data_IF_081969756351
#
_entry.id   IF_081969756351
#
_cell.length_a   1.000
_cell.length_b   1.000
_cell.length_c   1.000
_cell.angle_alpha   90.00
_cell.angle_beta   90.00
_cell.angle_gamma   90.00
#
_symmetry.space_group_name_H-M   'P 1'
#
loop_
_entity.id
_entity.type
_entity.pdbx_description
1 polymer ?
#
# COMPACT_ATOMS: atom_id res chain seq x y z
N UNK A 1 -31.23 28.51 -19.07
CA UNK A 1 -31.57 27.74 -17.91
C UNK A 1 -30.45 29.38 -17.31
N UNK A 2 -31.01 29.56 -16.07
CA UNK A 2 -30.05 30.75 -15.13
C UNK A 2 -28.42 30.18 -15.21
N UNK A 3 -27.55 30.98 -15.47
CA UNK A 3 -26.34 30.88 -14.76
C UNK A 3 -26.57 30.38 -13.32
N UNK A 4 -27.29 31.15 -12.29
CA UNK A 4 -27.40 30.61 -11.44
C UNK A 4 -27.83 28.90 -10.83
N UNK A 5 -28.54 28.55 -11.69
CA UNK A 5 -28.99 26.89 -11.72
C UNK A 5 -27.64 26.28 -12.44
N UNK A 6 -26.97 26.79 -13.04
CA UNK A 6 -25.50 26.03 -13.38
C UNK A 6 -24.92 25.75 -12.33
N UNK A 7 -24.52 27.15 -11.62
CA UNK A 7 -23.78 27.08 -10.55
C UNK A 7 -23.72 26.01 -9.81
N UNK A 8 -25.32 26.27 -9.08
CA UNK A 8 -25.86 25.24 -8.22
C UNK A 8 -25.63 23.86 -8.32
N UNK A 9 -25.82 23.30 -9.29
CA UNK A 9 -26.20 22.18 -10.37
C UNK A 9 -24.18 21.66 -10.08
N UNK A 10 -22.98 22.34 -10.67
CA UNK A 10 -21.70 22.19 -10.37
C UNK A 10 -21.70 21.90 -9.20
N UNK A 11 -21.66 22.91 -8.71
CA UNK A 11 -21.64 23.14 -6.98
C UNK A 11 -22.18 21.56 -6.11
N UNK A 12 -23.21 21.35 -6.09
CA UNK A 12 -23.94 19.89 -5.85
C UNK A 12 -22.99 19.01 -6.68
N UNK A 13 -22.69 18.93 -7.80
CA UNK A 13 -22.12 17.24 -8.03
C UNK A 13 -20.73 17.29 -7.39
N UNK A 14 -19.74 18.32 -7.60
CA UNK A 14 -18.41 18.47 -6.85
C UNK A 14 -18.65 18.15 -5.37
N UNK A 15 -19.91 18.94 -4.81
CA UNK A 15 -19.85 18.28 -3.09
C UNK A 15 -20.39 16.97 -3.21
N UNK A 16 -20.88 16.57 -3.99
CA UNK A 16 -21.18 15.01 -3.35
C UNK A 16 -19.76 14.11 -4.10
N UNK A 17 -19.29 14.24 -4.78
CA UNK A 17 -17.71 13.55 -5.17
C UNK A 17 -17.00 13.84 -4.02
N UNK A 18 -16.87 15.14 -3.54
CA UNK A 18 -15.94 15.43 -2.40
C UNK A 18 -16.24 14.73 -1.06
N UNK A 19 -17.60 15.02 -0.69
CA UNK A 19 -18.12 14.77 0.22
C UNK A 19 -18.31 13.09 0.65
N UNK A 20 -17.91 11.76 -0.57
CA UNK A 20 -18.26 11.30 -0.51
C UNK A 20 -16.72 10.08 -0.34
N UNK A 21 -15.70 10.81 -0.74
CA UNK A 21 -13.92 10.96 -0.71
C UNK A 21 -13.96 11.17 0.69
N UNK A 22 -14.55 12.32 1.72
CA UNK A 22 -14.29 12.49 3.04
C UNK A 22 -14.93 11.80 4.11
N UNK A 23 -16.24 10.76 3.56
CA UNK A 23 -16.70 10.06 4.35
C UNK A 23 -16.18 8.48 4.57
N UNK A 24 -15.45 8.47 3.40
CA UNK A 24 -15.04 6.46 3.50
C UNK A 24 -13.77 6.96 3.89
N UNK A 25 -12.75 8.12 4.03
CA UNK A 25 -11.71 8.31 4.87
C UNK A 25 -11.80 8.36 6.50
N UNK A 26 -13.54 9.15 6.56
CA UNK A 26 -13.63 9.31 8.21
C UNK A 26 -14.34 8.43 8.25
N UNK A 27 -15.10 7.24 7.77
CA UNK A 27 -15.66 5.72 8.11
C UNK A 27 -14.48 4.76 8.74
N UNK A 28 -13.75 5.24 7.48
CA UNK A 28 -12.55 4.01 7.92
C UNK A 28 -11.27 4.59 9.05
N UNK A 29 -11.21 5.78 8.95
CA UNK A 29 -10.71 6.11 9.95
C UNK A 29 -11.65 5.62 11.66
N UNK A 30 -12.64 6.26 11.79
CA UNK A 30 -13.23 5.45 12.84
C UNK A 30 -13.59 3.92 12.89
N UNK A 31 -13.53 3.36 12.18
CA UNK A 31 -13.66 1.62 12.22
C UNK A 31 -11.99 1.06 12.67
N UNK A 32 -11.07 2.04 12.38
CA UNK A 32 -9.69 1.41 13.28
C UNK A 32 -9.47 1.50 14.22
N UNK A 33 -10.65 2.10 14.85
CA UNK A 33 -10.44 2.87 16.73
C UNK A 33 -11.28 1.27 17.30
N UNK A 34 -12.13 0.43 16.07
CA UNK A 34 -12.61 -0.79 16.78
C UNK A 34 -11.78 -2.04 17.66
N UNK A 35 -11.90 -2.51 18.66
CA UNK A 35 -11.02 -3.59 19.12
C UNK A 35 -10.87 -4.29 17.82
N UNK A 36 -9.86 -5.23 18.22
CA UNK A 36 -9.36 -6.18 17.56
C UNK A 36 -10.02 -6.96 17.77
N UNK A 37 -11.23 -7.73 16.57
CA UNK A 37 -12.11 -9.02 17.12
C UNK A 37 -11.03 -10.06 17.49
N UNK A 38 -11.31 -11.00 19.12
CA UNK A 38 -10.54 -12.15 18.54
C UNK A 38 -11.14 -12.68 17.39
N UNK A 39 -10.53 -13.41 16.79
CA UNK A 39 -10.47 -14.47 15.86
C UNK A 39 -10.75 -15.90 16.84
N UNK A 40 -12.04 -15.76 16.70
CA UNK A 40 -12.59 -17.42 16.73
C UNK A 40 -12.29 -17.82 14.46
N UNK A 41 -10.76 -18.73 14.59
CA UNK A 41 -10.51 -19.69 13.78
C UNK A 41 -12.01 -19.99 13.50
N UNK A 42 -12.38 -20.30 12.13
CA UNK A 42 -13.64 -20.80 11.36
C UNK A 42 -13.41 -22.38 12.24
N UNK A 43 -15.12 -22.92 12.74
CA UNK A 43 -14.56 -23.75 13.66
C UNK A 43 -14.37 -25.24 12.98
N UNK A 44 -14.27 -25.11 11.45
CA UNK A 44 -13.28 -26.28 10.62
C UNK A 44 -11.94 -26.18 11.12
N UNK A 45 -11.29 -24.96 11.50
CA UNK A 45 -9.40 -24.86 11.89
C UNK A 45 -9.51 -25.55 13.35
N UNK A 46 -10.41 -25.71 13.87
CA UNK A 46 -9.68 -25.64 15.09
C UNK A 46 -10.13 -27.63 15.74
N UNK A 47 -10.50 -28.17 14.37
CA UNK A 47 -10.62 -29.76 14.88
C UNK A 47 -9.28 -30.25 14.06
N UNK A 48 -8.09 -29.91 13.55
CA UNK A 48 -7.31 -30.53 13.62
C UNK A 48 -6.05 -30.51 14.98
N UNK A 49 -6.21 -31.60 15.27
CA UNK A 49 -5.10 -31.64 16.67
C UNK A 49 -3.83 -31.08 15.98
N UNK A 50 -3.37 -29.87 16.51
CA UNK A 50 -1.37 -29.75 16.44
C UNK A 50 -0.88 -31.36 16.70
N UNK A 51 -0.86 -32.14 15.97
CA UNK A 51 0.12 -32.87 16.13
C UNK A 51 1.40 -32.45 15.49
N UNK A 52 2.36 -32.35 16.41
CA UNK A 52 3.72 -32.00 15.49
C UNK A 52 3.76 -30.75 15.39
N UNK A 53 4.06 -29.29 15.53
CA UNK A 53 4.53 -28.41 15.16
C UNK A 53 5.55 -28.70 13.73
N UNK A 54 4.48 -28.53 12.68
CA UNK A 54 4.93 -28.52 11.06
C UNK A 54 5.12 -26.79 11.49
N UNK A 55 6.25 -26.69 11.54
CA UNK A 55 6.66 -25.04 11.19
C UNK A 55 7.09 -24.85 9.82
N UNK A 56 5.96 -23.91 9.28
CA UNK A 56 6.05 -23.29 7.63
C UNK A 56 7.12 -23.15 7.18
N UNK A 57 7.47 -23.59 5.74
CA UNK A 57 8.42 -23.35 5.06
C UNK A 57 8.09 -21.82 4.38
N UNK A 58 9.50 -21.16 4.19
CA UNK A 58 9.14 -19.74 3.39
C UNK A 58 10.19 -19.55 2.22
N UNK A 59 9.20 -19.35 1.23
CA UNK A 59 10.25 -18.43 0.28
C UNK A 59 10.27 -16.90 0.02
N UNK A 60 11.70 -16.33 0.34
CA UNK A 60 11.50 -14.84 0.84
C UNK A 60 11.79 -13.96 -0.63
N UNK A 61 11.22 -13.35 -1.07
CA UNK A 61 11.84 -12.49 -2.13
C UNK A 61 12.42 -11.35 -2.16
N UNK A 62 13.23 -11.09 -3.01
CA UNK A 62 13.88 -9.35 -2.53
C UNK A 62 14.06 -8.79 -4.27
N UNK A 63 13.42 -7.82 -4.80
CA UNK A 63 13.29 -8.22 -5.74
C UNK A 63 14.17 -6.57 -5.56
N UNK A 64 15.21 -6.63 -6.47
CA UNK A 64 16.11 -5.28 -6.17
C UNK A 64 16.55 -4.62 -7.32
N UNK A 65 16.46 -3.30 -7.77
CA UNK A 65 16.59 -2.87 -8.95
C UNK A 65 17.39 -1.37 -9.09
N UNK A 66 18.58 -1.38 -9.12
CA UNK A 66 19.47 0.01 -8.62
C UNK A 66 19.49 0.08 -7.37
N UNK A 67 19.62 -0.65 -6.30
CA UNK A 67 19.20 -0.79 -4.87
C UNK A 67 20.60 -1.09 -4.13
N UNK A 68 22.02 -0.87 -4.78
CA UNK A 68 23.33 -1.17 -3.91
C UNK A 68 23.64 -0.60 -2.93
N UNK A 69 23.15 0.81 -2.89
CA UNK A 69 23.42 1.22 -1.13
C UNK A 69 22.94 0.68 0.22
N UNK A 70 21.51 -0.05 -0.04
CA UNK A 70 20.92 -0.63 0.74
C UNK A 70 20.80 -1.82 0.93
N UNK A 71 20.93 -2.99 -0.43
CA UNK A 71 20.42 -4.31 -0.85
C UNK A 71 21.47 -5.07 0.52
N UNK A 72 22.90 -4.95 0.20
CA UNK A 72 23.13 -5.48 1.30
C UNK A 72 23.14 -5.82 2.65
N UNK A 73 22.60 -5.00 3.27
CA UNK A 73 22.85 -4.35 4.79
C UNK A 73 21.46 -5.32 5.26
N UNK A 74 19.88 -4.90 4.31
CA UNK A 74 18.65 -5.83 4.45
C UNK A 74 18.81 -7.28 4.42
N UNK A 75 19.86 -8.23 3.48
CA UNK A 75 19.99 -9.16 3.49
C UNK A 75 20.65 -9.91 4.62
N UNK A 76 21.60 -9.05 4.68
CA UNK A 76 22.60 -9.51 6.29
C UNK A 76 22.01 -9.88 7.36
N UNK A 77 21.26 -8.55 7.69
CA UNK A 77 20.08 -8.40 8.61
C UNK A 77 18.41 -9.71 8.72
N UNK A 78 18.45 -9.67 7.85
CA UNK A 78 17.65 -11.11 7.46
C UNK A 78 17.82 -12.62 7.32
N UNK A 79 19.17 -12.62 7.51
CA UNK A 79 19.50 -13.56 7.44
C UNK A 79 19.89 -14.37 9.19
N UNK A 80 19.89 -13.34 9.91
CA UNK A 80 20.15 -13.59 11.44
C UNK A 80 17.96 -13.72 11.97
N UNK A 81 17.71 -14.37 11.27
CA UNK A 81 15.93 -14.72 11.47
C UNK A 81 16.29 -15.97 12.64
N UNK A 82 15.58 -15.75 13.43
CA UNK A 82 15.42 -16.91 14.81
C UNK A 82 13.98 -17.76 14.44
N UNK A 83 14.24 -18.64 13.30
CA UNK A 83 13.54 -19.31 12.70
C UNK A 83 14.56 -20.54 11.84
N UNK A 84 14.22 -21.70 11.60
CA UNK A 84 15.32 -22.92 11.48
C UNK A 84 15.43 -22.64 9.64
N UNK A 85 17.18 -22.77 9.72
CA UNK A 85 17.56 -22.18 8.40
C UNK A 85 16.82 -22.92 7.25
N UNK A 86 16.82 -24.55 7.50
CA UNK A 86 16.32 -25.25 6.15
C UNK A 86 14.74 -24.81 6.07
N UNK A 87 13.92 -24.28 7.10
CA UNK A 87 12.64 -23.82 6.61
C UNK A 87 12.24 -22.76 6.02
N UNK A 88 13.63 -21.59 5.53
CA UNK A 88 13.60 -20.70 4.60
C UNK A 88 14.49 -20.19 3.50
N UNK A 89 14.19 -20.30 2.50
CA UNK A 89 15.03 -19.81 1.55
C UNK A 89 14.81 -18.62 0.81
N UNK A 90 15.82 -17.40 0.75
CA UNK A 90 16.13 -15.96 0.28
C UNK A 90 16.76 -16.30 -0.79
N UNK A 91 15.75 -15.65 -1.94
CA UNK A 91 16.09 -15.27 -3.29
C UNK A 91 16.19 -13.88 -3.39
N UNK A 92 17.54 -13.43 -4.41
CA UNK A 92 17.57 -12.14 -4.28
C UNK A 92 17.32 -11.84 -5.72
N UNK A 93 17.17 -11.36 -6.38
CA UNK A 93 16.46 -10.53 -7.54
C UNK A 93 17.26 -9.67 -8.15
N UNK A 94 18.71 -9.64 -8.26
CA UNK A 94 19.43 -8.50 -8.63
C UNK A 94 19.39 -8.11 -10.19
N UNK A 95 18.58 -6.94 -10.54
CA UNK A 95 18.22 -6.15 -11.71
C UNK A 95 19.16 -5.04 -11.68
N UNK A 96 20.14 -5.02 -12.82
CA UNK A 96 21.00 -3.90 -12.69
C UNK A 96 21.38 -3.34 -11.90
N UNK A 97 21.98 -4.53 -10.81
CA UNK A 97 22.91 -3.77 -9.53
C UNK A 97 24.63 -4.31 -10.36
N UNK A 98 25.18 -3.12 -9.44
CA UNK A 98 26.76 -3.38 -9.54
C UNK A 98 27.47 -5.14 -9.36
N UNK A 99 28.78 -4.82 -10.13
CA UNK A 99 29.27 -6.44 -10.01
C UNK A 99 29.94 -6.56 -8.02
N UNK A 100 30.42 -5.53 -8.01
CA UNK A 100 30.89 -5.55 -6.63
C UNK A 100 29.49 -6.23 -5.74
N UNK A 101 28.48 -5.40 -5.60
CA UNK A 101 27.26 -5.91 -4.83
C UNK A 101 26.69 -7.32 -5.40
N UNK A 102 26.74 -7.64 -6.95
CA UNK A 102 26.45 -9.30 -7.04
C UNK A 102 27.76 -9.79 -6.21
N UNK A 103 28.52 -9.74 -6.32
CA UNK A 103 29.88 -10.60 -5.53
C UNK A 103 29.91 -10.43 -4.32
N UNK A 104 29.40 -9.56 -3.47
CA UNK A 104 29.07 -9.84 -2.34
C UNK A 104 27.81 -10.82 -1.86
N UNK A 105 26.38 -10.11 -2.53
CA UNK A 105 25.48 -11.20 -2.17
C UNK A 105 25.80 -12.63 -2.92
N UNK A 106 26.30 -12.70 -3.96
CA UNK A 106 27.44 -14.48 -3.92
C UNK A 106 27.74 -14.98 -3.05
N UNK A 107 28.40 -14.95 -1.84
CA UNK A 107 29.04 -14.78 -0.94
C UNK A 107 27.87 -15.28 0.37
N UNK A 108 26.84 -15.25 0.19
CA UNK A 108 25.98 -15.67 1.39
C UNK A 108 25.05 -16.69 0.68
N UNK A 109 24.36 -17.08 2.03
CA UNK A 109 23.86 -18.33 1.43
C UNK A 109 22.30 -18.14 1.36
N UNK A 110 21.99 -17.52 0.20
CA UNK A 110 21.07 -17.23 -0.52
C UNK A 110 21.23 -17.40 -1.85
N UNK A 111 19.68 -17.50 -2.58
CA UNK A 111 19.58 -17.96 -4.03
C UNK A 111 20.13 -15.92 -5.10
N UNK A 112 21.22 -15.80 -5.48
CA UNK A 112 21.34 -14.36 -6.38
C UNK A 112 20.89 -14.86 -7.77
N UNK A 113 20.17 -14.28 -7.96
CA UNK A 113 19.46 -14.59 -9.90
C UNK A 113 19.45 -13.02 -10.36
N UNK A 114 20.23 -12.53 -10.62
CA UNK A 114 20.70 -11.95 -12.14
C UNK A 114 20.49 -11.53 -13.36
N UNK A 115 18.66 -11.09 -13.54
CA UNK A 115 18.40 -11.18 -14.69
C UNK A 115 18.38 -10.39 -15.73
N UNK A 116 18.51 -9.88 -16.98
CA UNK A 116 18.77 -9.03 -18.06
C UNK A 116 17.16 -8.87 -18.31
N UNK A 117 16.04 -7.79 -17.99
CA UNK A 117 15.47 -7.31 -18.51
C UNK A 117 15.87 -6.14 -19.38
N UNK A 118 15.06 -6.39 -20.70
CA UNK A 118 14.67 -4.82 -21.62
C UNK A 118 14.26 -3.65 -21.50
N UNK A 119 12.74 -4.13 -19.88
CA UNK A 119 12.46 -3.06 -19.50
C UNK A 119 12.38 -3.99 -17.60
N UNK A 120 12.80 -3.15 -17.36
CA UNK A 120 12.63 -3.90 -15.65
C UNK A 120 11.18 -3.54 -14.85
N UNK A 121 11.22 -4.04 -14.27
CA UNK A 121 9.77 -3.96 -13.36
C UNK A 121 9.81 -5.54 -12.12
N UNK A 122 9.10 -4.80 -10.92
CA UNK A 122 8.90 -5.48 -9.53
C UNK A 122 8.20 -7.05 -10.38
N UNK A 123 6.71 -7.01 -11.22
CA UNK A 123 6.19 -8.01 -11.38
C UNK A 123 7.30 -9.23 -12.28
N UNK A 124 8.05 -8.76 -13.38
CA UNK A 124 9.03 -9.92 -14.10
C UNK A 124 9.99 -10.02 -13.07
N UNK A 125 10.68 -9.50 -12.29
CA UNK A 125 11.34 -9.82 -10.79
C UNK A 125 10.83 -11.09 -10.11
N UNK A 126 9.40 -10.99 -9.48
CA UNK A 126 8.49 -11.60 -8.75
C UNK A 126 8.72 -13.55 -10.23
N UNK A 127 8.12 -13.24 -11.15
CA UNK A 127 7.66 -13.84 -12.13
C UNK A 127 9.30 -14.93 -12.22
N UNK A 128 10.21 -14.26 -12.68
CA UNK A 128 11.52 -14.84 -12.98
C UNK A 128 11.99 -15.48 -11.98
N UNK A 129 12.07 -15.11 -10.58
CA UNK A 129 12.37 -15.83 -9.33
C UNK A 129 11.15 -17.34 -9.21
N UNK A 130 10.28 -17.13 -9.16
CA UNK A 130 9.05 -18.09 -9.24
C UNK A 130 9.59 -19.40 -10.06
N UNK A 131 9.49 -18.83 -11.30
CA UNK A 131 10.13 -19.94 -12.95
C UNK A 131 11.27 -20.32 -12.68
N UNK A 132 12.25 -19.72 -12.01
CA UNK A 132 13.68 -20.17 -11.64
C UNK A 132 13.55 -21.10 -10.51
N UNK A 133 12.73 -20.61 -9.44
CA UNK A 133 12.75 -21.94 -7.86
C UNK A 133 11.79 -22.76 -8.34
N UNK A 134 10.72 -22.92 -9.25
CA UNK A 134 10.22 -23.98 -9.83
C UNK A 134 11.45 -25.25 -10.35
N UNK A 135 11.93 -24.66 -11.84
CA UNK A 135 12.52 -25.67 -12.22
C UNK A 135 13.68 -26.68 -11.20
N UNK A 136 14.24 -25.29 -10.68
CA UNK A 136 15.40 -26.19 -9.55
C UNK A 136 15.22 -26.30 -8.71
N UNK A 137 14.19 -26.11 -7.94
CA UNK A 137 14.06 -26.74 -6.32
C UNK A 137 12.84 -27.86 -5.99
N UNK A 138 13.08 -28.95 -5.92
CA UNK A 138 12.31 -29.95 -5.78
C UNK A 138 11.42 -29.65 -4.87
N UNK A 139 11.81 -28.94 -3.41
CA UNK A 139 10.75 -28.46 -2.38
C UNK A 139 9.88 -27.43 -2.18
N UNK A 140 8.89 -28.07 -2.07
CA UNK A 140 7.34 -27.07 -2.06
C UNK A 140 7.67 -26.13 -1.11
N UNK A 141 7.59 -25.03 -0.91
CA UNK A 141 7.14 -23.70 0.24
C UNK A 141 5.72 -24.13 0.64
N UNK A 142 5.54 -23.72 1.40
CA UNK A 142 4.04 -23.30 2.06
C UNK A 142 3.70 -21.73 1.79
N UNK A 143 4.68 -21.70 1.90
CA UNK A 143 4.45 -19.48 1.79
C UNK A 143 5.66 -18.84 0.89
N UNK A 144 5.06 -17.54 0.33
CA UNK A 144 6.26 -16.66 -0.07
C UNK A 144 6.09 -15.35 0.64
N UNK A 145 6.99 -14.77 0.58
CA UNK A 145 7.19 -13.73 1.15
C UNK A 145 7.99 -12.71 0.23
N UNK A 146 7.47 -11.49 -0.06
CA UNK A 146 7.69 -10.44 -0.93
C UNK A 146 8.24 -9.61 -0.08
N UNK A 147 9.59 -8.76 0.35
CA UNK A 147 10.11 -7.36 0.75
C UNK A 147 10.83 -6.66 0.18
N UNK A 148 10.66 -5.39 0.08
CA UNK A 148 11.36 -4.51 -0.59
C UNK A 148 13.10 -4.72 -0.49
N UNK A 149 14.06 -4.26 -1.53
CA UNK A 149 15.53 -4.46 -1.49
C UNK A 149 16.01 -3.39 -0.18
N UNK A 150 15.15 -2.23 0.61
CA UNK A 150 16.25 -1.86 2.11
C UNK A 150 14.84 -2.30 3.23
N UNK A 151 14.11 -2.98 3.05
CA UNK A 151 13.66 -3.35 4.59
C UNK A 151 14.29 -4.26 5.57
N UNK A 152 13.90 -4.32 6.80
CA UNK A 152 14.47 -4.51 7.64
C UNK A 152 13.32 -5.25 8.78
N UNK A 153 13.36 -6.04 9.22
CA UNK A 153 12.46 -7.09 10.07
C UNK A 153 13.32 -7.43 11.09
N UNK A 154 12.12 -7.71 11.99
CA UNK A 154 12.78 -8.31 13.83
C UNK A 154 13.06 -9.66 13.14
N UNK A 155 14.32 -10.18 14.25
CA UNK A 155 14.97 -11.39 14.25
C UNK A 155 13.42 -12.66 14.32
N UNK A 156 12.32 -12.20 14.96
CA UNK A 156 11.12 -13.30 15.18
C UNK A 156 10.14 -13.14 13.80
N UNK A 157 10.77 -12.45 12.75
CA UNK A 157 9.74 -11.80 11.79
C UNK A 157 9.20 -13.63 11.00
N UNK A 158 9.84 -14.19 11.40
CA UNK A 158 9.00 -15.63 10.38
C UNK A 158 8.55 -16.31 11.34
N UNK A 159 9.07 -16.47 12.74
CA UNK A 159 8.24 -17.11 13.60
C UNK A 159 7.07 -16.62 13.78
N UNK A 160 6.77 -15.17 13.59
CA UNK A 160 5.69 -14.57 14.07
C UNK A 160 4.66 -15.09 12.96
N UNK A 161 4.92 -14.67 11.53
CA UNK A 161 4.34 -15.44 9.93
C UNK A 161 3.75 -16.55 10.40
N UNK A 162 4.79 -17.59 10.95
CA UNK A 162 4.50 -18.90 10.73
C UNK A 162 3.20 -18.99 11.94
N UNK A 163 2.89 -18.40 12.60
CA UNK A 163 2.13 -18.65 13.70
C UNK A 163 0.45 -18.46 13.20
N UNK A 164 0.44 -17.30 12.22
CA UNK A 164 -0.47 -16.98 11.73
C UNK A 164 -1.30 -17.20 10.54
N UNK A 165 0.19 -17.37 9.27
CA UNK A 165 -0.17 -17.88 8.04
C UNK A 165 -1.05 -18.73 7.81
N UNK A 166 -1.79 -18.79 6.98
CA UNK A 166 -3.07 -20.06 6.40
C UNK A 166 -3.45 -19.79 5.23
N UNK A 167 -3.56 -21.63 4.23
CA UNK A 167 -3.59 -20.85 2.97
C UNK A 167 -4.66 -20.39 2.17
N UNK A 168 -5.68 -20.30 2.63
CA UNK A 168 -6.81 -19.57 2.71
C UNK A 168 -6.80 -18.06 2.82
N UNK A 169 -5.75 -17.33 3.14
CA UNK A 169 -5.34 -16.01 2.94
C UNK A 169 -4.22 -15.26 2.79
N UNK A 170 -4.04 -14.21 2.00
CA UNK A 170 -2.89 -13.45 1.78
C UNK A 170 -2.65 -12.43 3.48
N UNK A 171 -1.75 -11.73 3.73
CA UNK A 171 -0.86 -11.23 4.69
C UNK A 171 -0.36 -10.08 4.29
N UNK A 172 -0.91 -8.74 5.01
CA UNK A 172 -0.07 -7.83 5.12
C UNK A 172 0.51 -7.00 6.15
N UNK A 173 1.32 -7.29 5.89
CA UNK A 173 2.56 -6.80 7.65
C UNK A 173 2.53 -5.26 7.67
N UNK A 174 2.29 -4.70 8.72
CA UNK A 174 2.83 -3.21 9.22
C UNK A 174 3.93 -2.34 8.38
N UNK A 175 3.79 -2.21 7.58
CA UNK A 175 5.01 -1.27 6.60
C UNK A 175 4.95 -0.15 7.42
N UNK A 176 6.54 0.25 8.01
CA UNK A 176 6.94 1.49 8.54
C UNK A 176 7.98 1.90 8.37
N UNK A 177 7.78 3.70 8.60
CA UNK A 177 9.59 4.29 8.55
C UNK A 177 10.39 3.15 9.26
N UNK A 178 11.96 3.28 8.88
CA UNK A 178 12.72 3.27 9.35
C UNK A 178 13.67 4.77 9.90
N UNK A 179 13.61 5.55 9.00
CA UNK A 179 13.82 6.47 9.07
C UNK A 179 12.86 7.79 9.59
N UNK A 180 13.25 9.01 10.25
CA UNK A 180 12.68 10.57 10.28
C UNK A 180 13.05 11.58 10.29
N UNK A 181 14.28 11.36 9.53
CA UNK A 181 15.56 12.18 9.63
C UNK A 181 15.30 13.40 9.47
N UNK A 182 14.31 13.79 8.51
CA UNK A 182 14.27 15.37 8.34
C UNK A 182 12.56 15.37 8.20
N UNK A 183 11.95 16.59 7.82
CA UNK A 183 10.35 16.58 6.98
C UNK A 183 9.79 16.30 7.00
N UNK A 184 10.05 15.60 4.90
CA UNK A 184 9.79 14.93 4.12
C UNK A 184 9.79 13.36 4.61
N UNK A 185 10.64 12.68 5.11
CA UNK A 185 10.39 11.39 5.34
C UNK A 185 9.72 11.40 6.54
N UNK A 186 9.49 12.36 7.73
CA UNK A 186 9.00 12.28 8.63
C UNK A 186 7.21 12.29 8.14
N UNK A 187 6.55 12.77 7.27
CA UNK A 187 5.53 13.49 7.11
C UNK A 187 5.55 12.43 5.86
N UNK A 188 6.36 11.51 5.01
CA UNK A 188 6.13 10.51 4.26
C UNK A 188 5.53 9.48 5.11
N UNK A 189 6.16 9.08 6.22
CA UNK A 189 5.90 8.19 7.29
C UNK A 189 4.50 8.57 7.86
N UNK A 190 4.26 9.77 8.12
CA UNK A 190 2.93 9.97 8.84
C UNK A 190 1.92 9.53 8.24
N UNK A 191 1.94 10.13 6.70
CA UNK A 191 0.95 9.80 5.69
C UNK A 191 1.14 8.19 5.41
N UNK A 192 2.28 7.42 5.62
CA UNK A 192 2.42 6.04 5.45
C UNK A 192 0.94 5.05 6.73
N UNK A 193 1.21 5.80 7.87
CA UNK A 193 0.52 5.28 9.17
C UNK A 193 -0.86 5.73 8.92
N UNK A 194 -1.07 6.71 8.57
CA UNK A 194 -2.89 6.94 8.00
C UNK A 194 -3.33 6.16 7.02
N UNK A 195 -2.36 5.83 5.96
CA UNK A 195 -3.23 4.78 5.27
C UNK A 195 -3.04 3.25 5.97
N UNK A 196 -1.83 2.79 6.91
CA UNK A 196 -2.02 1.93 7.66
C UNK A 196 -3.46 1.59 8.31
N UNK A 197 -4.26 3.01 9.08
CA UNK A 197 -5.42 3.59 10.09
C UNK A 197 -6.39 2.68 8.48
N UNK A 198 -6.51 4.07 7.67
CA UNK A 198 -7.75 3.45 7.20
C UNK A 198 -7.44 2.49 6.05
N UNK A 199 -6.89 2.41 5.66
CA UNK A 199 -6.99 1.24 4.30
C UNK A 199 -6.52 -0.47 4.44
N UNK A 200 -5.95 -0.41 5.94
CA UNK A 200 -5.73 -1.71 6.21
C UNK A 200 -6.51 -1.89 7.77
N UNK A 201 -5.73 -1.56 8.76
CA UNK A 201 -6.60 -1.42 10.19
C UNK A 201 -8.25 -1.51 10.25
N UNK A 202 -8.70 -0.38 9.50
CA UNK A 202 -9.95 0.04 9.65
C UNK A 202 -10.57 -1.16 8.69
N UNK A 203 -10.50 -1.31 7.81
CA UNK A 203 -10.73 -2.47 6.98
C UNK A 203 -11.03 -3.55 7.52
N UNK A 204 -9.98 -4.21 8.18
CA UNK A 204 -9.74 -5.72 8.64
C UNK A 204 -10.86 -5.68 9.90
N UNK A 205 -11.07 -4.50 10.74
CA UNK A 205 -11.59 -4.19 12.23
C UNK A 205 -13.05 -4.55 11.97
N UNK A 206 -13.71 -4.06 10.81
CA UNK A 206 -14.96 -4.66 10.15
C UNK A 206 -15.23 -5.87 9.65
N UNK A 207 -14.13 -6.41 9.64
CA UNK A 207 -14.15 -8.17 8.64
C UNK A 207 -14.02 -7.68 6.76
N UNK A 208 -13.58 -6.91 6.49
CA UNK A 208 -13.13 -6.22 5.06
C UNK A 208 -12.00 -6.70 4.98
N UNK A 209 -11.66 -7.02 4.01
CA UNK A 209 -10.38 -7.41 2.83
C UNK A 209 -9.04 -6.12 3.24
N UNK A 210 -7.54 -6.33 3.82
CA UNK A 210 -6.73 -4.78 3.60
C UNK A 210 -6.72 -4.72 2.24
N UNK A 211 -5.64 -3.30 2.10
CA UNK A 211 -5.06 -2.96 1.21
C UNK A 211 -3.63 -4.12 0.83
N UNK A 212 -2.99 -4.20 -0.10
CA UNK A 212 -1.66 -4.43 -0.19
C UNK A 212 -0.54 -3.22 -0.28
N UNK A 213 0.74 -3.15 0.13
CA UNK A 213 1.65 -1.87 -0.26
C UNK A 213 2.67 -2.67 -1.25
N UNK A 214 2.84 -3.51 -1.61
CA UNK A 214 3.96 -4.02 -2.11
C UNK A 214 5.01 -4.91 -1.55
N UNK A 215 5.55 -4.71 -0.26
CA UNK A 215 6.01 -5.02 0.51
C UNK A 215 5.59 -5.14 1.97
N UNK A 216 6.40 -6.29 2.39
CA UNK A 216 6.34 -7.09 3.59
C UNK A 216 4.23 -8.01 3.17
N UNK A 217 4.42 -8.48 2.22
CA UNK A 217 3.56 -9.81 1.98
C UNK A 217 3.84 -10.81 1.99
N UNK A 218 2.86 -11.86 2.28
CA UNK A 218 2.91 -13.41 2.81
C UNK A 218 2.01 -13.76 1.85
N UNK A 219 2.08 -14.62 1.17
CA UNK A 219 0.92 -15.45 0.09
C UNK A 219 1.14 -17.55 0.03
N UNK A 220 0.59 -17.94 0.27
CA UNK A 220 -0.08 -18.88 0.14
C UNK A 220 1.30 -19.42 -1.46
N UNK A 221 1.83 -20.22 -1.15
CA UNK A 221 3.21 -20.82 -2.04
C UNK A 221 2.22 -21.12 -3.84
N UNK A 222 1.70 -21.90 -3.65
CA UNK A 222 0.65 -22.38 -4.84
C UNK A 222 -0.61 -21.47 -5.25
N UNK A 223 -0.50 -20.93 -4.31
CA UNK A 223 -1.61 -19.63 -5.01
C UNK A 223 -0.49 -18.23 -5.85
N UNK A 224 0.22 -17.92 -5.30
CA UNK A 224 1.17 -17.19 -5.87
C UNK A 224 1.85 -17.32 -7.13
N UNK A 225 2.59 -18.64 -7.01
CA UNK A 225 2.91 -19.31 -8.36
C UNK A 225 2.12 -19.74 -9.44
N UNK A 226 0.73 -19.80 -9.38
CA UNK A 226 -0.18 -19.48 -10.33
C UNK A 226 -0.95 -18.34 -10.47
N UNK A 227 -0.76 -17.41 -10.07
CA UNK A 227 -0.83 -15.85 -10.15
C UNK A 227 0.04 -14.84 -10.79
N UNK A 228 1.00 -14.74 -10.11
CA UNK A 228 2.42 -13.99 -10.49
C UNK A 228 2.50 -13.48 -11.94
N UNK A 229 2.08 -15.02 -13.11
CA UNK A 229 2.37 -14.48 -14.51
C UNK A 229 1.47 -14.41 -14.80
N UNK A 230 0.93 -13.49 -14.46
CA UNK A 230 -0.24 -12.49 -14.54
C UNK A 230 -0.35 -11.02 -14.54
N UNK A 231 0.65 -10.85 -13.73
CA UNK A 231 0.98 -9.35 -13.32
C UNK A 231 2.09 -8.93 -15.01
N UNK A 232 1.33 -7.85 -15.30
CA UNK A 232 1.65 -6.73 -16.40
C UNK A 232 2.05 -5.29 -16.26
N UNK A 233 1.45 -4.51 -15.02
CA UNK A 233 1.71 -3.70 -14.67
C UNK A 233 2.96 -3.31 -13.88
N UNK A 234 2.86 -1.66 -13.96
CA UNK A 234 4.16 -1.16 -12.92
C UNK A 234 3.46 -1.19 -11.29
N UNK A 235 2.74 -1.82 -11.28
CA UNK A 235 1.97 -1.97 -9.94
C UNK A 235 1.37 -2.94 -9.37
N UNK A 236 2.22 -3.90 -9.31
CA UNK A 236 1.91 -4.87 -9.07
C UNK A 236 1.21 -5.46 -7.49
N UNK A 237 1.37 -5.06 -6.72
CA UNK A 237 0.74 -5.25 -4.97
C UNK A 237 -1.04 -4.57 -6.05
N UNK A 238 -1.17 -3.88 -6.64
CA UNK A 238 -2.55 -3.51 -6.97
C UNK A 238 -3.48 -4.60 -7.73
N UNK A 239 -2.52 -5.47 -8.69
CA UNK A 239 -3.13 -6.33 -9.46
C UNK A 239 -2.93 -7.72 -8.55
N UNK A 240 -2.21 -7.85 -7.58
CA UNK A 240 -2.22 -9.06 -6.74
C UNK A 240 -3.51 -8.78 -6.04
N UNK A 241 -3.87 -7.65 -5.41
CA UNK A 241 -5.18 -7.22 -4.81
C UNK A 241 -6.06 -8.02 -5.64
N UNK A 242 -6.39 -7.15 -6.41
CA UNK A 242 -7.68 -7.73 -7.68
C UNK A 242 -7.75 -8.83 -8.11
N UNK A 243 -6.56 -9.48 -7.99
CA UNK A 243 -6.25 -11.03 -8.57
C UNK A 243 -7.10 -11.88 -7.18
N UNK A 244 -6.63 -11.00 -5.68
CA UNK A 244 -6.71 -11.84 -4.29
C UNK A 244 -8.61 -11.93 -4.39
N UNK A 245 -9.24 -10.28 -4.07
CA UNK A 245 -10.31 -10.31 -4.53
C UNK A 245 -11.23 -10.89 -5.20
N UNK A 246 -10.73 -11.07 -6.79
CA UNK A 246 -11.71 -11.71 -7.77
C UNK A 246 -11.56 -13.62 -7.48
N UNK A 247 -11.09 -13.86 -6.52
CA UNK A 247 -10.77 -15.21 -6.35
C UNK A 247 -11.39 -15.17 -4.81
N UNK A 248 -11.61 -14.50 -3.78
CA UNK A 248 -12.04 -14.43 -3.01
C UNK A 248 -11.17 -14.78 -1.79
N UNK A 249 -9.82 -14.40 -1.93
CA UNK A 249 -8.69 -14.70 -1.09
C UNK A 249 -8.68 -13.28 -0.08
N UNK A 250 -9.05 -13.43 1.23
CA UNK A 250 -8.95 -12.45 1.78
C UNK A 250 -7.66 -11.94 2.68
N UNK A 251 -7.05 -10.32 2.20
CA UNK A 251 -6.14 -9.83 2.53
C UNK A 251 -6.08 -9.53 4.22
N UNK A 252 -5.06 -10.04 5.12
CA UNK A 252 -5.78 -10.26 6.75
C UNK A 252 -4.00 -9.25 6.91
N UNK A 253 -4.52 -7.33 7.67
CA UNK A 253 -3.35 -7.11 8.17
C UNK A 253 -2.95 -7.18 9.68
N UNK A 254 -1.87 -7.50 9.48
CA UNK A 254 -1.37 -7.39 10.68
C UNK A 254 -0.22 -6.63 11.33
N UNK A 255 -1.22 -5.69 12.74
CA UNK A 255 -0.49 -4.67 13.09
C UNK A 255 0.99 -4.91 14.10
N UNK A 256 1.29 -6.08 14.22
CA UNK A 256 2.03 -6.26 15.38
C UNK A 256 3.45 -6.99 14.26
N UNK A 257 3.49 -7.23 12.90
CA UNK A 257 4.45 -7.52 12.27
C UNK A 257 4.80 -6.61 11.92
N UNK A 258 6.04 -6.19 11.93
CA UNK A 258 6.77 -4.53 11.51
C UNK A 258 7.62 -4.92 10.17
N UNK A 259 7.86 -4.19 9.40
CA UNK A 259 8.21 -3.82 8.13
C UNK A 259 8.29 -2.62 8.08
N UNK A 260 10.04 -2.87 8.50
CA UNK A 260 10.58 -0.98 8.53
C UNK A 260 11.38 -0.96 6.95
N UNK A 261 10.90 0.03 6.13
CA UNK A 261 11.62 0.74 4.73
C UNK A 261 12.05 2.37 4.94
N UNK A 262 13.12 2.74 4.10
CA UNK A 262 13.51 3.75 4.19
C UNK A 262 12.69 4.73 3.57
N UNK A 263 12.32 5.75 3.98
CA UNK A 263 11.36 6.62 3.53
C UNK A 263 12.14 7.92 2.92
N UNK A 264 11.83 8.50 1.54
CA UNK A 264 12.71 9.38 0.91
C UNK A 264 12.91 10.46 1.64
N UNK A 265 14.42 11.00 1.26
CA UNK A 265 14.54 12.06 1.83
C UNK A 265 14.50 13.26 0.86
N UNK A 266 14.47 13.19 -0.23
CA UNK A 266 14.43 14.96 -1.22
C UNK A 266 13.02 14.73 -1.68
N UNK A 267 12.67 16.37 -1.93
CA UNK A 267 11.59 16.33 -2.69
C UNK A 267 11.27 15.93 -4.08
N UNK A 268 12.23 15.59 -4.75
CA UNK A 268 12.35 15.48 -6.05
C UNK A 268 11.90 13.95 -6.01
N UNK A 269 12.79 13.57 -5.50
CA UNK A 269 12.06 11.38 -4.98
C UNK A 269 11.38 11.77 -4.71
N UNK A 270 10.58 12.22 -3.42
CA UNK A 270 8.95 12.24 -3.20
C UNK A 270 8.35 12.37 -4.54
N UNK A 271 8.24 13.47 -5.25
CA UNK A 271 7.37 14.00 -6.31
C UNK A 271 7.19 12.65 -7.37
N UNK A 272 8.79 12.69 -7.77
CA UNK A 272 8.32 10.93 -8.46
C UNK A 272 7.49 10.20 -8.16
N UNK A 273 8.05 9.40 -7.12
CA UNK A 273 7.19 8.45 -6.36
C UNK A 273 5.92 8.70 -6.00
N UNK A 274 5.49 10.04 -5.78
CA UNK A 274 4.17 10.15 -5.51
C UNK A 274 3.33 10.26 -7.37
N UNK A 275 3.86 10.57 -8.08
CA UNK A 275 3.80 10.39 -9.60
C UNK A 275 3.01 8.94 -9.62
N UNK A 276 4.01 8.06 -9.44
CA UNK A 276 4.43 6.42 -10.10
C UNK A 276 2.77 6.33 -9.47
N UNK A 277 3.00 6.58 -7.95
CA UNK A 277 1.74 5.57 -7.40
C UNK A 277 0.34 6.14 -7.59
N UNK A 278 0.42 7.50 -7.88
CA UNK A 278 -1.11 8.07 -8.77
C UNK A 278 -1.56 7.55 -10.13
N UNK A 279 -0.03 7.29 -11.04
CA UNK A 279 -0.43 6.94 -12.16
C UNK A 279 -0.60 5.46 -12.32
N UNK A 280 -0.12 5.16 -11.00
CA UNK A 280 -0.71 3.08 -10.83
C UNK A 280 -2.37 3.14 -10.29
N UNK A 281 -2.28 4.19 -9.67
CA UNK A 281 -4.23 3.99 -9.08
C UNK A 281 -4.89 4.15 -10.16
N UNK A 282 -4.86 5.41 -10.62
CA UNK A 282 -6.21 5.39 -12.38
C UNK A 282 -5.59 3.98 -13.01
N UNK A 283 -4.57 3.57 -13.31
CA UNK A 283 -4.24 2.36 -14.21
C UNK A 283 -4.96 1.61 -13.38
N UNK A 284 -4.97 0.98 -12.42
CA UNK A 284 -5.61 0.20 -11.53
C UNK A 284 -7.11 -0.59 -11.42
N UNK A 285 -7.49 1.23 -11.24
CA UNK A 285 -8.62 1.72 -11.32
C UNK A 285 -9.51 1.23 -12.33
N UNK A 286 -8.59 1.62 -13.91
CA UNK A 286 -9.21 1.03 -14.98
C UNK A 286 -9.02 -0.16 -15.47
N UNK A 287 -8.37 -1.02 -14.66
CA UNK A 287 -8.10 -1.95 -14.79
C UNK A 287 -9.50 -2.99 -14.27
N UNK A 288 -9.80 -2.66 -12.79
CA UNK A 288 -10.57 -3.09 -12.29
C UNK A 288 -12.31 -3.30 -12.79
N UNK A 289 -12.60 -2.00 -13.30
CA UNK A 289 -13.88 -1.27 -13.84
C UNK A 289 -14.53 -2.40 -14.69
N UNK A 290 -13.87 -3.27 -15.37
CA UNK A 290 -14.99 -4.22 -16.50
C UNK A 290 -15.46 -5.04 -15.64
N UNK A 291 -14.59 -5.67 -14.48
CA UNK A 291 -15.02 -6.82 -13.31
C UNK A 291 -16.06 -6.30 -12.45
N UNK A 292 -16.35 -4.69 -12.15
CA UNK A 292 -16.96 -4.77 -11.38
C UNK A 292 -18.62 -4.72 -11.29
N UNK A 293 -19.21 -5.01 -12.84
CA UNK A 293 -20.25 -5.34 -12.80
C UNK A 293 -20.97 -6.44 -11.84
N UNK A 294 -19.69 -7.42 -12.36
CA UNK A 294 -19.75 -9.30 -11.96
C UNK A 294 -19.77 -8.80 -10.31
N UNK A 295 -18.69 -8.16 -9.95
CA UNK A 295 -18.62 -8.12 -8.38
C UNK A 295 -19.71 -7.55 -7.77
N UNK A 296 -20.63 -6.72 -8.23
CA UNK A 296 -22.07 -6.19 -7.80
C UNK A 296 -22.77 -6.97 -7.74
N UNK A 297 -23.43 -7.99 -9.40
CA UNK A 297 -24.32 -9.20 -9.02
C UNK A 297 -23.82 -10.59 -8.18
N UNK A 298 -22.51 -10.45 -7.94
CA UNK A 298 -21.95 -11.69 -7.06
C UNK A 298 -21.88 -11.08 -5.79
N UNK A 299 -22.40 -10.08 -5.28
CA UNK A 299 -21.85 -9.52 -4.05
C UNK A 299 -20.29 -9.25 -3.43
N UNK A 300 -19.69 -9.52 -4.16
CA UNK A 300 -18.17 -9.54 -3.94
C UNK A 300 -17.76 -7.81 -2.81
N UNK A 301 -18.24 -7.56 -2.40
CA UNK A 301 -18.05 -6.50 -1.09
C UNK A 301 -16.59 -5.96 -1.69
N UNK A 302 -15.87 -7.10 -1.38
CA UNK A 302 -14.14 -6.63 -1.03
C UNK A 302 -13.75 -6.12 -2.35
N UNK A 303 -14.16 -6.79 -3.55
CA UNK A 303 -13.67 -5.95 -4.68
C UNK A 303 -14.12 -4.50 -5.21
N UNK A 304 -15.61 -4.56 -5.22
CA UNK A 304 -16.32 -3.83 -4.85
C UNK A 304 -15.47 -2.34 -4.03
N UNK A 305 -15.59 -2.68 -2.87
CA UNK A 305 -14.74 -1.44 -2.42
C UNK A 305 -13.45 -1.41 -2.74
N UNK A 306 -12.20 -2.33 -2.81
CA UNK A 306 -10.87 -2.51 -4.11
C UNK A 306 -11.21 -1.31 -5.17
N UNK A 307 -12.21 -1.51 -5.81
CA UNK A 307 -12.48 -0.70 -6.57
C UNK A 307 -13.03 0.86 -6.62
N UNK A 308 -13.37 0.86 -5.95
CA UNK A 308 -13.88 2.37 -5.09
C UNK A 308 -12.42 3.19 -4.31
N UNK A 309 -11.38 2.26 -4.06
CA UNK A 309 -10.37 2.52 -3.27
C UNK A 309 -9.05 3.41 -3.77
N UNK A 310 -9.51 2.21 -5.63
CA UNK A 310 -8.75 3.51 -6.96
C UNK A 310 -9.32 4.36 -7.40
N UNK A 311 -10.35 4.23 -6.96
CA UNK A 311 -11.64 5.76 -7.65
C UNK A 311 -11.27 7.14 -6.66
N UNK A 312 -10.74 6.83 -5.76
CA UNK A 312 -10.73 7.86 -4.40
C UNK A 312 -9.83 9.13 -5.16
N UNK A 313 -9.61 9.72 -4.92
CA UNK A 313 -8.99 10.95 -4.69
C UNK A 313 -8.06 11.52 -3.90
N UNK A 314 -6.90 11.12 -4.49
CA UNK A 314 -5.35 11.13 -3.73
C UNK A 314 -5.64 12.06 -1.95
N UNK A 315 -5.44 11.98 -0.98
CA UNK A 315 -5.56 12.91 0.31
C UNK A 315 -4.99 14.26 -0.08
N UNK A 316 -3.76 13.74 -0.85
CA UNK A 316 -3.06 15.02 -0.52
C UNK A 316 -3.57 16.36 -1.54
N UNK A 317 -4.32 15.51 -2.51
CA UNK A 317 -5.53 16.60 -3.07
C UNK A 317 -6.32 17.19 -2.74
N UNK A 318 -6.90 16.72 -2.15
CA UNK A 318 -8.41 16.62 -0.84
C UNK A 318 -7.96 17.76 -0.07
N UNK A 319 -6.88 17.55 0.39
CA UNK A 319 -5.79 18.61 1.57
C UNK A 319 -5.81 20.12 0.95
N UNK A 320 -5.66 20.23 -0.26
CA UNK A 320 -5.89 21.47 -1.13
C UNK A 320 -7.30 21.78 -1.75
N UNK A 321 -7.67 20.64 -2.13
CA UNK A 321 -8.89 21.34 -2.93
C UNK A 321 -9.69 21.41 -2.38
N UNK A 322 -10.72 21.02 -0.83
CA UNK A 322 -11.39 21.44 -0.13
C UNK A 322 -11.45 22.54 0.37
N UNK A 323 -10.10 23.25 0.92
CA UNK A 323 -10.16 24.39 1.51
C UNK A 323 -10.58 25.41 0.32
N UNK A 324 -9.86 24.88 -0.67
CA UNK A 324 -9.96 25.99 -2.18
C UNK A 324 -11.55 25.89 -2.45
N UNK A 325 -12.21 24.92 -2.64
CA UNK A 325 -13.31 24.93 -2.94
C UNK A 325 -14.93 25.35 -1.71
N UNK A 326 -13.87 25.51 -0.18
CA UNK A 326 -14.69 26.34 1.20
C UNK A 326 -14.46 27.59 0.51
N UNK A 327 -13.32 28.08 0.24
CA UNK A 327 -12.98 29.72 0.03
C UNK A 327 -13.85 30.16 -1.69
N UNK A 328 -14.09 29.34 -2.39
CA UNK A 328 -14.72 30.03 -3.69
C UNK A 328 -16.36 29.80 -3.71
N UNK A 329 -16.42 28.40 -2.82
CA UNK A 329 -17.92 28.50 -2.55
C UNK A 329 -18.35 29.72 -1.33
N UNK A 330 -17.93 30.20 -0.65
CA UNK A 330 -18.08 31.03 0.69
C UNK A 330 -18.53 32.64 -0.51
N UNK A 331 -16.97 33.07 -1.10
CA UNK A 331 -17.24 34.04 -2.41
C UNK A 331 -18.76 34.11 -3.26
N UNK A 332 -18.54 33.02 -4.21
CA UNK A 332 -19.38 32.78 -4.65
C UNK A 332 -21.10 33.09 -4.01
N UNK A 333 -20.85 32.68 -2.99
CA UNK A 333 -22.28 32.09 -1.98
C UNK A 333 -22.89 34.12 -1.62
N UNK A 334 -21.47 34.75 -1.34
CA UNK A 334 -21.80 36.39 -0.98
C UNK A 334 -21.63 37.11 -2.37
N UNK A 335 -21.47 36.73 -3.66
CA UNK A 335 -21.86 37.54 -4.85
C UNK A 335 -22.49 37.45 -5.34
N UNK A 336 -23.55 36.26 -5.05
CA UNK A 336 -24.71 35.89 -5.51
C UNK A 336 -26.03 35.97 -4.84
N UNK A 337 -25.68 36.32 -3.47
CA UNK A 337 -26.84 36.62 -2.51
C UNK A 337 -27.37 34.79 -2.21
N UNK A 338 -26.07 33.73 -2.29
CA UNK A 338 -27.34 31.88 -2.28
C UNK A 338 -27.36 32.32 -0.81
N UNK A 339 -28.36 31.01 -0.42
CA UNK A 339 -28.48 30.41 0.75
C UNK A 339 -27.02 30.02 1.47
N UNK A 340 -26.65 30.62 2.48
CA UNK A 340 -25.56 30.02 3.39
C UNK A 340 -25.10 28.75 3.74
N UNK A 341 -26.15 28.16 4.46
CA UNK A 341 -26.34 26.66 4.50
C UNK A 341 -26.01 25.81 3.85
N UNK A 342 -26.85 26.00 2.33
CA UNK A 342 -26.37 25.45 0.88
C UNK A 342 -25.67 25.73 0.39
N UNK A 343 -24.82 26.59 0.17
CA UNK A 343 -23.54 26.71 -0.30
C UNK A 343 -22.14 26.75 0.26
N UNK A 344 -21.85 27.37 1.22
CA UNK A 344 -20.84 27.37 1.82
C UNK A 344 -20.67 26.70 3.22
N UNK A 345 -21.58 26.54 4.09
CA UNK A 345 -21.89 25.74 5.17
C UNK A 345 -21.52 24.15 5.25
N UNK A 346 -22.10 23.35 4.12
CA UNK A 346 -21.68 22.25 3.41
C UNK A 346 -20.21 22.25 3.30
N UNK A 347 -19.88 22.68 2.05
CA UNK A 347 -17.86 22.91 2.53
C UNK A 347 -17.18 22.90 3.89
N UNK A 348 -17.25 23.70 4.37
CA UNK A 348 -16.88 23.79 5.61
C UNK A 348 -17.21 22.77 6.38
N UNK A 349 -18.17 22.37 6.88
CA UNK A 349 -18.42 21.40 7.43
C UNK A 349 -17.92 19.89 6.51
N UNK A 350 -17.70 19.58 5.45
CA UNK A 350 -17.07 18.43 4.68
C UNK A 350 -15.41 18.28 5.09
N UNK A 351 -15.32 19.89 5.31
CA UNK A 351 -13.52 20.26 5.55
C UNK A 351 -13.15 19.40 6.88
N UNK A 352 -14.36 20.33 7.88
CA UNK A 352 -13.99 19.64 9.37
C UNK A 352 -13.76 18.08 9.48
N UNK A 353 -14.61 17.42 9.22
CA UNK A 353 -15.09 16.23 9.07
C UNK A 353 -13.67 15.15 8.40
N UNK A 354 -13.26 16.20 7.49
CA UNK A 354 -11.87 15.16 6.68
C UNK A 354 -10.91 15.62 7.77
N UNK A 355 -10.64 16.58 8.20
CA UNK A 355 -9.63 17.10 9.31
C UNK A 355 -9.71 15.71 10.80
N UNK A 356 -11.01 15.99 10.72
CA UNK A 356 -11.53 15.14 12.00
C UNK A 356 -10.77 13.44 11.50
N UNK A 357 -11.47 13.16 10.20
CA UNK A 357 -10.59 11.55 10.53
C UNK A 357 -9.52 11.75 9.90
N UNK A 358 -8.54 12.59 9.08
CA UNK A 358 -7.33 12.79 9.22
C UNK A 358 -6.54 12.21 10.55
N UNK A 359 -7.05 13.33 11.52
CA UNK A 359 -6.55 13.17 12.97
C UNK A 359 -6.54 11.87 13.82
N UNK A 360 -7.79 11.33 13.47
CA UNK A 360 -8.43 9.91 14.42
C UNK A 360 -7.37 8.98 13.26
N UNK A 361 -7.12 8.98 12.04
CA UNK A 361 -6.66 8.14 11.24
C UNK A 361 -4.76 8.29 11.70
N UNK A 362 -4.27 9.10 12.25
CA UNK A 362 -3.11 9.19 12.95
C UNK A 362 -2.95 8.44 14.45
N UNK A 363 -1.61 7.21 14.57
CA UNK A 363 -1.51 6.81 15.76
C UNK A 363 -1.51 7.42 16.47
N UNK A 364 -1.83 7.22 18.04
CA UNK A 364 -1.55 8.14 19.15
C UNK A 364 -0.81 8.33 19.81
N UNK A 365 0.68 7.37 19.46
CA UNK A 365 2.03 7.75 19.82
C UNK A 365 2.80 8.89 18.60
N UNK A 366 1.87 9.13 17.32
CA UNK A 366 2.23 10.11 16.91
C UNK A 366 1.57 11.71 16.54
N UNK A 367 0.91 11.51 17.67
CA UNK A 367 -0.13 12.88 17.80
C UNK A 367 0.76 13.65 19.01
N UNK A 368 1.85 14.05 18.53
CA UNK A 368 3.30 14.75 19.40
C UNK A 368 3.24 16.35 18.72
N UNK A 369 3.34 17.09 19.63
CA UNK A 369 3.42 18.61 19.37
C UNK A 369 4.42 18.86 18.10
N UNK A 370 5.59 17.85 18.30
CA UNK A 370 6.99 17.40 17.18
C UNK A 370 6.27 17.36 15.70
N UNK A 371 5.14 16.21 15.80
CA UNK A 371 4.84 15.88 14.00
C UNK A 371 4.11 16.99 13.93
N UNK A 372 2.68 17.46 14.68
CA UNK A 372 2.06 18.23 14.25
C UNK A 372 2.93 19.38 13.77
N UNK A 373 3.52 19.89 14.19
CA UNK A 373 4.79 21.60 14.18
C UNK A 373 5.32 20.73 12.41
N UNK A 374 5.71 19.73 11.86
CA UNK A 374 6.18 19.47 10.81
C UNK A 374 4.88 19.42 9.84
N UNK A 375 3.87 19.76 10.14
CA UNK A 375 2.52 19.65 8.96
C UNK A 375 2.84 21.24 8.68
N UNK A 376 3.08 22.07 8.80
CA UNK A 376 3.50 23.53 8.41
C UNK A 376 4.60 23.55 6.89
N UNK A 377 5.04 22.32 6.96
CA UNK A 377 5.38 21.81 5.48
C UNK A 377 4.41 21.52 4.17
N UNK A 378 3.14 20.61 4.93
CA UNK A 378 2.49 20.19 4.13
C UNK A 378 1.90 20.72 2.70
N UNK A 379 1.52 22.60 3.18
CA UNK A 379 0.80 23.03 1.84
C UNK A 379 2.49 22.97 0.89
N UNK A 380 3.71 23.26 1.23
CA UNK A 380 4.53 23.19 -0.60
C UNK A 380 4.48 21.88 -0.82
N UNK A 381 4.55 20.58 -0.23
CA UNK A 381 5.11 19.32 -0.62
C UNK A 381 3.11 19.10 -1.10
N UNK A 382 2.06 20.06 -0.80
CA UNK A 382 1.18 19.26 -1.92
C UNK A 382 0.92 20.25 -2.49
N UNK A 383 1.46 21.36 -2.73
CA UNK A 383 1.02 22.08 -3.79
C UNK A 383 2.30 21.70 -5.06
N UNK A 384 3.32 21.27 -4.69
CA UNK A 384 3.82 20.41 -5.72
C UNK A 384 3.27 18.78 -6.28
N UNK A 385 2.43 18.50 -5.41
CA UNK A 385 1.67 16.64 -5.82
C UNK A 385 0.53 17.60 -6.47
N UNK A 386 -0.08 18.67 -6.53
CA UNK A 386 -1.19 18.88 -7.16
C UNK A 386 -0.97 19.22 -8.48
N UNK A 387 0.76 19.63 -8.60
CA UNK A 387 1.27 19.68 -9.86
C UNK A 387 1.41 18.13 -11.12
N UNK A 388 1.49 17.59 -9.59
CA UNK A 388 1.90 16.39 -10.62
C UNK A 388 0.61 15.56 -11.69
N UNK A 389 -0.70 16.40 -11.22
CA UNK A 389 -1.79 15.82 -12.53
C UNK A 389 -1.43 16.07 -13.05
N UNK A 390 -1.06 17.07 -13.87
CA UNK A 390 -0.82 17.31 -15.25
C UNK A 390 -0.33 16.60 -15.61
N UNK A 391 0.87 15.92 -15.03
CA UNK A 391 1.56 15.11 -15.68
C UNK A 391 1.50 13.43 -16.13
N UNK A 392 0.08 12.91 -15.15
CA UNK A 392 -0.45 11.53 -15.30
C UNK A 392 -0.54 11.10 -16.72
N UNK A 393 0.34 10.28 -17.07
CA UNK A 393 0.29 9.78 -18.35
C UNK A 393 -0.32 7.78 -17.99
N UNK A 394 -1.78 7.62 -18.66
CA UNK A 394 -1.92 6.25 -18.43
C UNK A 394 -1.67 5.38 -18.86
N UNK A 395 -0.73 5.61 -19.95
CA UNK A 395 -0.09 4.81 -21.05
C UNK A 395 1.00 3.84 -20.78
N UNK A 396 1.87 4.81 -19.70
CA UNK A 396 2.82 4.78 -19.31
C UNK A 396 3.23 3.44 -18.27
N UNK A 397 4.25 2.36 -18.96
CA UNK A 397 4.30 1.15 -18.51
C UNK A 397 6.05 1.43 -17.54
N UNK A 398 6.45 2.43 -17.71
CA UNK A 398 7.51 2.70 -17.72
C UNK A 398 7.55 2.43 -15.81
N UNK A 399 8.97 1.90 -15.27
CA UNK A 399 9.09 1.55 -13.89
C UNK A 399 10.11 3.11 -13.61
N UNK A 400 9.26 3.82 -12.91
CA UNK A 400 10.11 4.83 -12.36
C UNK A 400 11.27 4.98 -10.79
N UNK A 401 12.65 4.18 -11.43
CA UNK A 401 13.09 3.92 -10.06
C UNK A 401 13.23 5.50 -8.74
N UNK A 402 13.08 4.75 -7.76
CA UNK A 402 13.48 5.89 -6.36
C UNK A 402 14.88 5.87 -6.10
N UNK A 403 15.71 6.56 -6.23
CA UNK A 403 17.31 6.57 -5.35
C UNK A 403 16.52 6.63 -3.95
N UNK A 404 17.53 5.46 -2.82
CA UNK A 404 17.79 5.40 -2.14
C UNK A 404 19.41 6.03 -1.62
N UNK A 405 19.57 6.76 -0.87
CA UNK A 405 20.84 7.27 -0.95
C UNK A 405 21.10 6.99 0.56
N UNK A 406 22.22 6.68 0.55
CA UNK A 406 23.41 6.08 2.18
C UNK A 406 22.85 7.46 3.29
#
# INVERSE_FOLDING_TARGET
>A
MSIRIIIEIIDFLLWIIIAGNVFYVLFFALASLLPKKKKTLPSSIIHQPSTLSHRSSFLVLFPAYHEDAVIIHSIESFLHQDYPRELYHVAVISDNMSEETNQHLASLPITLLCPNFEKSSKAKALQHAISFISQHTSSAYDYVVVLDADNIVAPDFLTQLSKIAHPSMAIQCHRTAKNADNDIAALDGLSEEINNSIFRKGHNRIGMSSALIGSGMCFDYNWFSSNVNKLDSAVEDRELEALLMMQGVHIHYVEDILVMDEKVSSTDNFQRQRLRWMTGQVQAFLQMLPSLPKAIITGNINYIDKTIQQALIPRSILLVLTPTLCIIATLTSSIYHLPSIIYHLKWWFTLALFIIGLYIAIPSQMRTKVVLKKATVLPRLVWRMATNILHIKTSNKEFIHTVHNK
#
